data_IF_069316885737
#
_entry.id   IF_069316885737
#
_cell.length_a   1.000
_cell.length_b   1.000
_cell.length_c   1.000
_cell.angle_alpha   90.00
_cell.angle_beta   90.00
_cell.angle_gamma   90.00
#
_symmetry.space_group_name_H-M   'P 1'
#
loop_
_entity.id
_entity.type
_entity.pdbx_description
1 polymer ?
#
# COMPACT_ATOMS: atom_id res chain seq x y z
N UNK A 1 17.37 -15.56 -15.68
CA UNK A 1 17.17 -16.80 -16.25
C UNK A 1 16.21 -18.08 -15.24
N UNK A 2 15.44 -18.52 -15.41
CA UNK A 2 14.39 -19.47 -14.83
C UNK A 2 14.99 -21.40 -15.12
N UNK A 3 15.78 -21.35 -13.86
CA UNK A 3 16.41 -23.16 -13.84
C UNK A 3 15.29 -24.19 -13.01
N UNK A 4 15.28 -25.15 -13.11
CA UNK A 4 14.74 -26.61 -12.31
C UNK A 4 14.00 -25.81 -11.09
N UNK A 5 14.77 -24.92 -10.33
CA UNK A 5 14.67 -24.13 -8.76
C UNK A 5 14.11 -23.46 -8.45
N UNK A 6 13.44 -22.52 -9.94
CA UNK A 6 13.05 -21.14 -9.41
C UNK A 6 13.45 -20.07 -10.42
N UNK A 7 13.39 -18.82 -10.55
CA UNK A 7 13.62 -17.63 -10.97
C UNK A 7 14.74 -17.67 -10.44
N UNK A 8 16.41 -17.11 -10.75
CA UNK A 8 17.85 -17.00 -10.59
C UNK A 8 17.62 -15.14 -10.81
N UNK A 9 17.93 -14.32 -10.30
CA UNK A 9 17.85 -13.26 -10.22
C UNK A 9 19.01 -12.72 -11.17
N UNK A 10 19.62 -11.62 -12.06
CA UNK A 10 20.05 -11.70 -12.92
C UNK A 10 20.78 -9.69 -12.10
N UNK A 11 21.59 -9.78 -12.40
CA UNK A 11 22.21 -8.72 -11.98
C UNK A 11 22.34 -7.30 -12.77
N UNK A 12 21.65 -6.26 -12.43
CA UNK A 12 20.86 -5.51 -13.21
C UNK A 12 22.01 -3.85 -13.18
N UNK A 13 23.28 -3.66 -11.91
CA UNK A 13 24.01 -2.81 -11.82
C UNK A 13 23.21 -1.67 -10.86
N UNK A 14 24.10 -0.77 -11.02
CA UNK A 14 23.31 0.74 -10.27
C UNK A 14 22.60 1.38 -11.06
N UNK A 15 20.89 0.87 -9.96
CA UNK A 15 19.75 1.84 -10.86
C UNK A 15 19.98 3.77 -10.19
N UNK A 16 19.94 4.64 -11.71
CA UNK A 16 20.00 6.11 -11.51
C UNK A 16 19.42 6.25 -10.12
N UNK A 17 19.79 7.63 -9.32
CA UNK A 17 18.57 7.95 -8.13
C UNK A 17 16.91 8.23 -8.47
N UNK A 18 16.93 9.00 -9.62
CA UNK A 18 15.59 9.20 -9.79
C UNK A 18 14.31 7.78 -10.46
N UNK A 19 14.83 6.93 -10.94
CA UNK A 19 14.05 5.38 -10.92
C UNK A 19 14.22 4.80 -9.55
N UNK A 20 15.15 5.06 -8.56
CA UNK A 20 15.30 4.44 -7.56
C UNK A 20 13.98 4.92 -6.79
N UNK A 21 13.94 6.36 -6.80
CA UNK A 21 13.37 7.32 -5.32
C UNK A 21 11.39 7.18 -6.24
N UNK A 22 11.64 6.75 -7.93
CA UNK A 22 10.04 6.17 -7.66
C UNK A 22 9.50 4.84 -7.47
N UNK A 23 10.37 4.47 -7.74
CA UNK A 23 10.38 2.61 -7.38
C UNK A 23 9.86 2.60 -5.72
N UNK A 24 11.12 3.18 -4.91
CA UNK A 24 10.66 3.56 -3.41
C UNK A 24 9.47 4.11 -2.67
N UNK A 25 9.28 5.18 -3.56
CA UNK A 25 7.94 5.42 -3.10
C UNK A 25 6.70 4.32 -3.26
N UNK A 26 6.74 3.55 -4.99
CA UNK A 26 5.67 2.45 -4.98
C UNK A 26 5.72 1.49 -3.87
N UNK A 27 7.09 0.97 -4.01
CA UNK A 27 7.27 -0.24 -2.92
C UNK A 27 6.75 0.16 -1.28
N UNK A 28 6.85 1.30 -1.06
CA UNK A 28 6.64 1.88 0.44
C UNK A 28 4.91 1.52 0.54
N UNK A 29 4.08 2.49 -0.78
CA UNK A 29 2.77 2.34 -0.65
C UNK A 29 2.33 0.77 -0.74
N UNK A 30 2.76 0.20 -1.57
CA UNK A 30 2.61 -1.98 -1.20
C UNK A 30 3.00 -2.33 -0.07
N UNK A 31 3.97 -1.92 0.50
CA UNK A 31 4.26 -2.17 1.66
C UNK A 31 3.28 -2.33 2.92
N UNK A 32 2.96 -1.02 2.94
CA UNK A 32 2.18 -0.53 4.04
C UNK A 32 0.74 -1.17 3.70
N UNK A 33 0.11 -1.36 2.30
CA UNK A 33 -1.25 -1.95 2.35
C UNK A 33 -0.83 -3.30 2.77
N UNK A 34 0.25 -4.31 2.31
CA UNK A 34 -0.18 -5.64 2.94
C UNK A 34 -0.22 -5.11 4.22
N UNK A 35 0.98 -4.90 5.17
CA UNK A 35 0.94 -4.45 6.49
C UNK A 35 -0.71 -4.18 7.15
N UNK A 36 -1.17 -3.04 6.39
CA UNK A 36 -2.47 -2.89 6.68
C UNK A 36 -3.72 -3.89 6.60
N UNK A 37 -3.54 -4.30 5.43
CA UNK A 37 -4.72 -5.81 5.13
C UNK A 37 -4.36 -7.07 6.39
N UNK A 38 -2.71 -7.39 6.86
CA UNK A 38 -2.30 -8.35 7.52
C UNK A 38 -3.14 -7.85 8.80
N UNK A 39 -2.76 -7.01 9.80
CA UNK A 39 -3.31 -6.26 10.97
C UNK A 39 -4.53 -5.73 10.63
N UNK A 40 -5.24 -5.82 9.70
CA UNK A 40 -6.57 -5.60 9.97
C UNK A 40 -6.44 -3.85 10.00
N UNK A 41 -5.92 -2.81 9.30
CA UNK A 41 -6.02 -1.72 9.79
C UNK A 41 -6.11 -0.69 9.08
N UNK A 42 -7.39 0.15 9.19
CA UNK A 42 -8.33 1.38 8.31
C UNK A 42 -7.07 2.22 7.99
N UNK A 43 -6.19 2.73 8.66
CA UNK A 43 -4.93 3.85 9.49
C UNK A 43 -4.17 3.52 8.10
N UNK A 44 -3.24 2.49 8.28
CA UNK A 44 -2.16 2.01 7.66
C UNK A 44 -2.87 1.77 6.35
N UNK A 45 -4.40 1.49 5.70
CA UNK A 45 -4.89 1.24 4.44
C UNK A 45 -4.95 2.27 4.37
N UNK A 46 -5.54 3.54 4.62
CA UNK A 46 -5.03 5.43 4.21
C UNK A 46 -3.57 5.80 3.86
N UNK A 47 -2.63 5.58 5.15
CA UNK A 47 -1.90 5.96 4.68
C UNK A 47 -1.11 5.34 2.76
N UNK A 48 -1.15 4.22 3.28
CA UNK A 48 -0.92 3.43 1.70
C UNK A 48 -1.18 4.14 0.55
N UNK A 49 -2.61 4.32 0.60
CA UNK A 49 -3.59 5.55 -0.51
C UNK A 49 -2.95 6.84 -0.24
N UNK A 50 -2.86 7.32 0.54
CA UNK A 50 -2.30 9.03 0.65
C UNK A 50 -0.74 8.63 -0.12
N UNK A 51 -0.14 7.89 0.64
CA UNK A 51 1.35 7.64 -0.36
C UNK A 51 1.60 6.87 -1.80
N UNK A 52 0.56 7.24 -2.45
CA UNK A 52 0.44 6.18 -3.77
C UNK A 52 0.91 8.01 -5.08
N UNK A 53 1.43 7.85 -5.91
CA UNK A 53 1.74 9.06 -6.67
C UNK A 53 0.27 9.04 -7.65
N UNK A 54 -0.18 8.34 -7.39
CA UNK A 54 -1.49 8.49 -8.45
C UNK A 54 -2.61 9.54 -7.30
N UNK A 55 -2.87 9.76 -6.77
CA UNK A 55 -3.87 10.06 -5.55
C UNK A 55 -3.08 11.24 -5.13
N UNK A 56 -3.89 12.45 -5.32
CA UNK A 56 -3.63 13.87 -5.49
C UNK A 56 -3.66 14.63 -4.19
N UNK A 57 -4.79 13.74 -3.15
CA UNK A 57 -5.24 14.29 -1.79
C UNK A 57 -5.29 13.43 -0.14
N UNK A 58 -5.01 13.42 0.44
CA UNK A 58 -5.71 12.79 1.54
C UNK A 58 -7.27 12.24 1.58
N UNK A 59 -7.74 13.21 1.17
CA UNK A 59 -9.39 13.70 1.48
C UNK A 59 -9.76 12.50 0.61
N UNK A 60 -9.10 12.49 -1.13
CA UNK A 60 -9.72 12.13 -2.06
C UNK A 60 -9.08 10.63 -1.81
N UNK A 61 -8.45 9.81 -1.04
CA UNK A 61 -7.78 8.83 -0.38
C UNK A 61 -8.80 8.08 0.26
N UNK A 62 -9.49 8.93 1.40
CA UNK A 62 -10.27 8.47 1.72
C UNK A 62 -11.69 8.06 1.82
N UNK A 63 -12.10 9.16 0.91
CA UNK A 63 -13.38 8.79 -0.38
C UNK A 63 -13.03 7.76 -1.18
N UNK A 64 -11.92 7.17 -1.80
CA UNK A 64 -11.38 6.19 -2.24
C UNK A 64 -11.58 4.69 -1.54
N UNK A 65 -11.23 5.45 -0.59
CA UNK A 65 -10.75 4.23 0.17
C UNK A 65 -12.44 3.45 0.63
N UNK A 66 -12.84 4.26 0.97
CA UNK A 66 -14.67 4.22 1.89
C UNK A 66 -15.53 3.18 0.68
N UNK A 67 -15.43 3.91 -0.42
CA UNK A 67 -16.12 3.33 -1.45
C UNK A 67 -15.66 1.81 -2.47
N UNK A 68 -14.16 1.63 -1.92
CA UNK A 68 -13.59 0.07 -2.47
C UNK A 68 -13.82 -0.84 -1.21
N UNK A 69 -14.23 -0.39 -0.13
CA UNK A 69 -14.52 -1.08 1.16
C UNK A 69 -16.01 -1.62 1.32
N UNK A 70 -16.79 -0.76 0.61
CA UNK A 70 -18.56 -0.72 0.06
C UNK A 70 -18.15 -1.67 -0.60
N UNK A 71 -17.51 -1.42 -1.85
CA UNK A 71 -17.52 -2.48 -3.01
C UNK A 71 -17.22 -3.95 -3.09
N UNK A 72 -16.27 -3.49 -2.11
CA UNK A 72 -15.64 -5.42 -1.84
C UNK A 72 -15.71 -5.75 -0.44
N UNK A 73 -16.60 -5.77 0.17
CA UNK A 73 -17.78 -5.87 2.04
C UNK A 73 -17.19 -8.12 1.78
N UNK A 74 -17.60 -8.56 1.18
CA UNK A 74 -17.10 -10.19 0.66
C UNK A 74 -15.86 -10.12 0.58
N UNK A 75 -14.81 -9.92 -0.11
CA UNK A 75 -13.67 -9.93 -0.44
C UNK A 75 -12.41 -9.69 0.50
N UNK A 76 -12.55 -8.50 0.80
CA UNK A 76 -11.73 -7.81 2.00
C UNK A 76 -12.12 -8.43 3.39
N UNK A 77 -10.71 -8.51 3.93
CA UNK A 77 -10.84 -8.78 5.51
C UNK A 77 -11.31 -7.14 6.40
N UNK A 78 -11.84 -7.56 7.20
CA UNK A 78 -12.77 -6.31 8.22
C UNK A 78 -10.90 -5.54 8.55
N UNK A 79 -11.16 -3.93 7.94
CA UNK A 79 -10.58 -2.87 8.26
C UNK A 79 -11.38 -2.51 9.97
N UNK A 80 -10.51 -2.63 10.83
CA UNK A 80 -10.87 -2.11 12.18
C UNK A 80 -9.87 -0.40 12.26
N UNK A 81 -11.37 0.58 12.60
CA UNK A 81 -10.47 1.97 12.71
C UNK A 81 -10.09 1.82 14.68
N UNK A 82 -9.12 1.58 14.93
CA UNK A 82 -8.26 1.85 15.96
C UNK A 82 -8.66 3.05 16.54
N UNK A 83 -9.60 3.68 17.58
CA UNK A 83 -9.88 5.10 17.95
C UNK A 83 -9.21 4.98 19.66
N UNK A 84 -7.93 5.81 19.56
CA UNK A 84 -7.13 6.30 20.68
C UNK A 84 -7.68 7.67 20.68
N UNK A 85 -8.66 7.73 21.90
CA UNK A 85 -8.50 9.64 22.12
C UNK A 85 -9.41 10.29 21.04
N UNK A 86 -10.42 9.88 20.42
CA UNK A 86 -10.59 10.88 19.31
C UNK A 86 -9.86 10.98 18.32
N UNK A 87 -8.64 10.70 18.01
CA UNK A 87 -8.21 11.20 17.11
C UNK A 87 -7.74 9.67 16.20
N UNK A 88 -8.00 9.54 14.54
CA UNK A 88 -7.39 8.26 13.90
C UNK A 88 -6.41 8.33 14.23
N UNK A 89 -5.88 6.83 14.56
CA UNK A 89 -4.03 6.84 14.95
C UNK A 89 -4.52 5.44 14.17
#
# INVERSE_FOLDING_TARGET
MIKCKGPVPEYVGEIPYFHKAVNDQQLASGKILVEAITEGSYEKALQAFTVNKTIPAAIVAMKILDDLIEANKDFWPTLTKKLEEGVLV
#
